data_IF_666211331666
#
_entry.id   IF_666211331666
#
_cell.length_a   1.000
_cell.length_b   1.000
_cell.length_c   1.000
_cell.angle_alpha   90.00
_cell.angle_beta   90.00
_cell.angle_gamma   90.00
#
_symmetry.space_group_name_H-M   'P 1'
#
loop_
_entity.id
_entity.type
_entity.pdbx_description
1 polymer ?
#
# COMPACT_ATOMS: atom_id res chain seq x y z
N UNK A 1 3.07 50.93 43.52
CA UNK A 1 4.77 50.88 42.80
C UNK A 1 4.98 49.28 42.52
N UNK A 2 4.53 48.47 43.29
CA UNK A 2 5.44 46.99 43.49
C UNK A 2 4.74 45.75 41.86
N UNK A 3 3.47 45.99 41.98
CA UNK A 3 2.71 45.82 41.01
C UNK A 3 3.05 45.92 39.85
N UNK A 4 3.47 47.14 39.08
CA UNK A 4 4.00 47.58 37.37
C UNK A 4 4.88 46.23 37.69
N UNK A 5 6.09 46.55 38.16
CA UNK A 5 7.39 45.83 38.35
C UNK A 5 7.12 43.93 38.05
N UNK A 6 6.19 43.42 38.83
CA UNK A 6 5.89 42.14 38.59
C UNK A 6 5.22 41.91 37.28
N UNK A 7 4.56 42.85 37.01
CA UNK A 7 3.62 42.53 35.43
C UNK A 7 4.65 42.62 34.41
N UNK A 8 5.73 43.65 33.80
CA UNK A 8 6.71 43.67 33.42
C UNK A 8 7.83 42.86 33.61
N UNK A 9 8.09 41.79 34.52
CA UNK A 9 8.97 40.67 34.69
C UNK A 9 8.45 39.63 34.09
N UNK A 10 7.15 39.58 34.07
CA UNK A 10 6.43 38.33 33.55
C UNK A 10 5.92 38.25 32.17
N UNK A 11 5.27 39.48 32.05
CA UNK A 11 5.80 39.66 30.01
C UNK A 11 6.90 39.68 29.33
N UNK A 12 8.37 40.25 29.84
CA UNK A 12 9.70 39.61 29.37
C UNK A 12 9.77 38.33 29.30
N UNK A 13 9.36 37.42 30.29
CA UNK A 13 9.82 36.03 30.88
C UNK A 13 8.85 35.04 29.88
N UNK A 14 7.51 35.48 29.18
CA UNK A 14 6.52 35.13 28.15
C UNK A 14 7.65 35.52 26.78
N UNK A 15 7.75 36.55 26.71
CA UNK A 15 8.43 36.72 25.57
C UNK A 15 10.31 36.42 25.19
N UNK A 16 10.74 35.86 26.52
CA UNK A 16 11.73 34.83 25.93
C UNK A 16 11.68 33.51 25.78
N UNK A 17 10.77 33.38 26.87
CA UNK A 17 9.61 31.71 26.34
C UNK A 17 9.81 31.45 25.00
N UNK A 18 8.95 32.31 24.87
CA UNK A 18 8.56 32.38 22.70
C UNK A 18 9.19 32.54 21.96
N UNK A 19 10.16 33.70 22.09
CA UNK A 19 11.66 33.40 21.78
C UNK A 19 12.23 32.31 21.37
N UNK A 20 12.62 31.43 22.75
CA UNK A 20 13.34 30.19 22.62
C UNK A 20 12.29 28.86 21.51
N UNK A 21 11.06 28.81 22.02
CA UNK A 21 10.53 28.50 21.26
C UNK A 21 10.10 27.91 19.61
N UNK A 22 10.66 29.64 19.12
CA UNK A 22 10.62 29.94 17.90
C UNK A 22 12.29 29.46 17.21
N UNK A 23 13.12 29.08 17.99
CA UNK A 23 14.98 28.53 17.93
C UNK A 23 14.75 26.91 17.65
N UNK A 24 13.73 26.45 17.89
CA UNK A 24 12.97 25.08 17.57
C UNK A 24 12.84 24.34 16.48
N UNK A 25 12.28 25.27 15.34
CA UNK A 25 11.87 25.09 14.28
C UNK A 25 13.00 24.87 13.35
N UNK A 26 13.96 23.88 13.11
CA UNK A 26 14.29 23.50 11.97
C UNK A 26 13.65 22.54 11.53
N UNK A 27 13.53 23.32 9.79
CA UNK A 27 12.61 22.54 9.25
C UNK A 27 13.27 21.11 9.00
N UNK A 28 12.32 19.86 9.28
CA UNK A 28 12.66 18.44 8.96
C UNK A 28 12.74 18.63 7.57
N UNK A 29 14.25 18.62 6.81
CA UNK A 29 14.21 18.93 5.65
C UNK A 29 14.31 17.33 5.47
N UNK A 30 13.50 16.70 4.78
CA UNK A 30 12.85 15.50 3.74
C UNK A 30 13.82 15.63 2.41
N UNK A 31 14.61 14.68 2.69
CA UNK A 31 15.73 14.49 1.88
C UNK A 31 15.26 14.11 0.49
N UNK A 32 15.51 14.06 -0.75
CA UNK A 32 15.06 14.08 -1.79
C UNK A 32 15.53 12.60 -1.76
N UNK A 33 16.59 11.83 -1.36
CA UNK A 33 17.24 10.29 -0.78
C UNK A 33 16.03 9.59 -0.31
N UNK A 34 15.25 10.11 0.35
CA UNK A 34 14.00 9.31 0.55
C UNK A 34 12.72 9.31 -0.05
N UNK A 35 12.51 10.15 -1.79
CA UNK A 35 11.59 9.80 -2.75
C UNK A 35 12.08 8.90 -3.63
N UNK A 36 11.14 7.64 -3.63
CA UNK A 36 11.07 6.42 -4.20
C UNK A 36 11.59 6.61 -5.58
N UNK A 37 12.69 5.85 -6.16
CA UNK A 37 13.18 6.42 -7.83
C UNK A 37 12.58 5.25 -8.64
N UNK A 38 11.86 5.88 -9.56
CA UNK A 38 11.15 4.96 -10.82
C UNK A 38 11.85 3.41 -11.22
N UNK A 39 13.03 3.42 -11.03
CA UNK A 39 13.66 2.33 -11.01
C UNK A 39 13.69 0.91 -10.01
N UNK A 40 13.30 1.35 -8.99
CA UNK A 40 13.25 1.03 -7.50
C UNK A 40 12.02 0.50 -7.19
N UNK A 41 11.00 1.33 -8.35
CA UNK A 41 9.59 0.96 -7.77
C UNK A 41 9.46 -0.56 -9.54
N UNK A 42 10.16 0.25 -10.51
CA UNK A 42 9.52 -1.10 -11.25
C UNK A 42 10.59 -2.31 -11.34
N UNK A 43 11.62 -2.79 -10.70
CA UNK A 43 12.09 -3.73 -10.01
C UNK A 43 11.69 -4.55 -8.85
N UNK A 44 10.57 -3.56 -7.67
CA UNK A 44 9.76 -3.92 -7.14
C UNK A 44 8.47 -4.66 -7.74
N UNK A 45 8.05 -4.45 -8.79
CA UNK A 45 7.37 -4.65 -9.86
C UNK A 45 7.21 -5.95 -9.92
N UNK A 46 8.46 -5.83 -10.75
CA UNK A 46 9.19 -7.27 -11.77
C UNK A 46 9.61 -8.50 -10.44
N UNK A 47 9.65 -8.21 -9.52
CA UNK A 47 10.22 -9.23 -8.30
C UNK A 47 8.75 -9.60 -7.81
N UNK A 48 7.90 -9.12 -7.67
CA UNK A 48 6.71 -9.23 -6.97
C UNK A 48 5.42 -10.19 -8.09
N UNK A 49 5.60 -9.65 -9.51
CA UNK A 49 5.41 -10.79 -10.66
C UNK A 49 5.50 -12.14 -10.51
N UNK A 50 7.11 -12.09 -10.39
CA UNK A 50 7.74 -13.33 -10.78
C UNK A 50 7.50 -14.07 -9.63
N UNK A 51 7.53 -13.38 -8.59
CA UNK A 51 7.19 -13.96 -7.11
C UNK A 51 5.41 -14.68 -6.97
N UNK A 52 4.54 -13.79 -7.40
CA UNK A 52 2.98 -14.36 -7.34
C UNK A 52 3.05 -15.72 -8.15
N UNK A 53 3.70 -15.61 -9.57
CA UNK A 53 3.60 -16.68 -10.79
C UNK A 53 4.15 -17.92 -9.79
N UNK A 54 5.21 -17.87 -9.15
CA UNK A 54 5.88 -19.34 -8.68
C UNK A 54 5.00 -19.82 -7.50
N UNK A 55 4.29 -18.89 -7.05
CA UNK A 55 2.87 -18.98 -5.82
C UNK A 55 2.28 -19.58 -6.35
N UNK A 56 1.63 -19.79 -7.76
CA UNK A 56 0.64 -20.29 -8.13
C UNK A 56 0.51 -21.78 -7.86
N UNK A 57 -1.04 -22.29 -7.46
CA UNK A 57 -0.91 -23.52 -7.43
C UNK A 57 -1.20 -24.32 -8.70
N UNK A 58 -1.14 -26.31 -8.15
CA UNK A 58 -0.95 -26.51 -9.90
C UNK A 58 -2.62 -26.51 -10.66
N UNK A 59 -3.14 -25.74 -10.12
CA UNK A 59 -5.21 -25.42 -10.80
C UNK A 59 -4.88 -24.38 -11.19
N UNK A 60 -4.56 -23.85 -11.58
CA UNK A 60 -4.16 -22.22 -10.86
C UNK A 60 -4.24 -20.86 -10.47
N UNK A 61 -4.78 -21.63 -8.84
CA UNK A 61 -5.21 -20.53 -7.69
C UNK A 61 -4.50 -20.21 -7.07
N UNK A 62 -4.38 -19.20 -5.95
CA UNK A 62 -3.35 -18.73 -5.03
C UNK A 62 -4.55 -18.74 -3.77
N UNK A 63 -3.90 -19.27 -3.01
CA UNK A 63 -4.72 -19.49 -1.17
C UNK A 63 -4.19 -17.62 -0.83
N UNK A 64 -4.71 -17.50 0.24
CA UNK A 64 -4.43 -16.42 1.14
C UNK A 64 -4.32 -16.65 2.32
N UNK A 65 -2.86 -16.46 2.84
CA UNK A 65 -1.90 -16.35 3.92
C UNK A 65 -3.15 -16.56 5.47
N UNK A 66 -4.00 -15.44 5.32
CA UNK A 66 -4.56 -15.38 6.53
C UNK A 66 -6.32 -15.50 6.69
N UNK A 67 -6.35 -16.12 5.73
CA UNK A 67 -8.18 -16.59 5.32
C UNK A 67 -7.96 -18.42 5.27
N UNK A 68 -9.37 -18.58 5.32
CA UNK A 68 -9.49 -20.35 4.97
C UNK A 68 -10.00 -20.05 3.53
N UNK A 69 -9.79 -21.48 3.52
CA UNK A 69 -10.23 -21.93 1.65
C UNK A 69 -11.64 -21.45 0.70
N UNK A 70 -12.38 -21.14 1.77
CA UNK A 70 -13.48 -19.97 1.43
C UNK A 70 -12.92 -18.86 0.52
N UNK A 71 -11.76 -18.10 0.87
CA UNK A 71 -11.56 -17.19 -0.28
C UNK A 71 -10.74 -17.28 -1.19
N UNK A 72 -10.82 -18.60 -1.64
CA UNK A 72 -9.65 -18.71 -2.97
C UNK A 72 -10.19 -17.75 -4.01
N UNK A 73 -11.67 -18.00 -4.42
CA UNK A 73 -11.84 -16.95 -5.85
C UNK A 73 -11.47 -15.79 -5.41
N UNK A 74 -11.72 -15.19 -4.51
CA UNK A 74 -11.58 -13.79 -4.36
C UNK A 74 -10.21 -13.36 -4.34
N UNK A 75 -8.75 -13.96 -3.83
CA UNK A 75 -7.44 -14.42 -3.45
C UNK A 75 -7.23 -14.41 -4.90
N UNK A 76 -7.61 -15.44 -5.69
CA UNK A 76 -7.19 -15.48 -7.27
C UNK A 76 -7.39 -14.38 -8.27
N UNK A 77 -8.83 -13.85 -7.84
CA UNK A 77 -9.47 -12.77 -8.35
C UNK A 77 -8.27 -11.42 -8.67
N UNK A 78 -7.89 -11.29 -7.12
CA UNK A 78 -7.05 -10.11 -6.97
C UNK A 78 -5.46 -10.51 -7.23
N UNK A 79 -4.95 -11.51 -7.28
CA UNK A 79 -3.45 -12.06 -8.04
C UNK A 79 -3.64 -11.62 -9.62
N UNK A 80 -5.08 -12.19 -10.07
CA UNK A 80 -5.05 -11.72 -11.44
C UNK A 80 -5.05 -10.20 -11.85
N UNK A 81 -5.97 -9.27 -10.95
CA UNK A 81 -5.96 -7.81 -11.17
C UNK A 81 -4.22 -7.28 -11.24
N UNK A 82 -4.06 -7.75 -10.05
CA UNK A 82 -2.59 -7.45 -9.66
C UNK A 82 -1.33 -7.24 -11.05
N UNK A 83 -1.52 -8.81 -11.55
CA UNK A 83 -0.47 -8.58 -12.69
C UNK A 83 -1.14 -8.44 -13.99
N UNK A 84 -2.40 -7.78 -14.15
CA UNK A 84 -3.13 -7.07 -15.51
C UNK A 84 -2.39 -5.88 -15.35
N UNK A 85 -2.56 -5.19 -13.76
CA UNK A 85 -2.52 -4.15 -13.86
C UNK A 85 -0.75 -3.88 -14.25
N UNK A 86 0.29 -4.85 -14.00
CA UNK A 86 1.64 -4.77 -13.90
C UNK A 86 1.93 -5.17 -15.09
N UNK A 87 0.63 -5.40 -16.16
CA UNK A 87 1.40 -5.35 -17.77
C UNK A 87 1.54 -7.14 -17.98
N UNK A 88 1.47 -8.08 -17.21
CA UNK A 88 1.10 -9.66 -17.63
C UNK A 88 -0.02 -9.62 -18.57
N UNK A 89 0.03 -10.33 -19.76
CA UNK A 89 -0.30 -10.28 -21.21
C UNK A 89 -1.44 -11.77 -20.59
N UNK A 90 -2.31 -11.51 -20.55
CA UNK A 90 -3.80 -12.63 -20.48
C UNK A 90 -3.32 -14.16 -21.07
N UNK A 91 -2.23 -14.03 -22.20
CA UNK A 91 -2.18 -14.97 -22.87
C UNK A 91 -1.35 -15.74 -22.24
N UNK A 92 -0.63 -15.17 -20.66
CA UNK A 92 0.42 -16.16 -20.53
C UNK A 92 -0.34 -17.41 -19.88
N UNK A 93 0.53 -18.53 -19.92
CA UNK A 93 0.24 -19.67 -18.86
C UNK A 93 -0.25 -19.61 -17.95
N UNK A 94 0.19 -19.18 -16.89
CA UNK A 94 -0.28 -18.51 -15.55
C UNK A 94 -1.61 -17.56 -15.51
N UNK A 95 -1.40 -16.70 -16.52
CA UNK A 95 -2.65 -16.17 -16.34
C UNK A 95 -4.32 -16.64 -16.93
N UNK A 96 -3.99 -17.28 -18.16
CA UNK A 96 -5.12 -18.34 -19.30
C UNK A 96 -5.58 -19.03 -17.64
N UNK A 97 -4.68 -19.76 -17.31
CA UNK A 97 -5.08 -20.90 -16.08
C UNK A 97 -6.09 -20.54 -15.36
N UNK A 98 -5.45 -19.06 -14.27
CA UNK A 98 -6.26 -18.68 -13.24
C UNK A 98 -7.63 -18.11 -14.02
N UNK A 99 -7.56 -17.67 -15.06
CA UNK A 99 -8.63 -17.00 -15.55
C UNK A 99 -9.94 -18.12 -16.05
N UNK A 100 -9.29 -19.24 -17.00
CA UNK A 100 -10.35 -20.47 -16.56
C UNK A 100 -10.78 -20.69 -15.40
N UNK A 101 -10.14 -20.94 -14.29
CA UNK A 101 -10.57 -21.63 -12.97
C UNK A 101 -11.68 -20.14 -12.92
N UNK A 102 -11.33 -18.93 -13.10
CA UNK A 102 -12.37 -18.23 -12.19
C UNK A 102 -13.73 -18.14 -13.02
N UNK A 103 -13.82 -18.10 -14.14
CA UNK A 103 -14.64 -18.48 -14.83
C UNK A 103 -15.81 -19.12 -14.73
N UNK A 104 -15.02 -20.65 -14.06
CA UNK A 104 -16.19 -21.54 -13.28
C UNK A 104 -16.57 -21.18 -12.08
N UNK A 105 -16.43 -20.36 -11.18
CA UNK A 105 -16.51 -19.92 -9.94
C UNK A 105 -17.92 -19.49 -9.91
N UNK A 106 -18.50 -19.99 -8.89
CA UNK A 106 -19.72 -19.10 -8.29
C UNK A 106 -19.12 -18.12 -7.06
N UNK A 107 -18.85 -16.84 -7.08
CA UNK A 107 -18.50 -16.15 -6.16
C UNK A 107 -19.81 -16.32 -5.05
N UNK A 108 -19.76 -16.49 -3.77
CA UNK A 108 -20.34 -16.41 -2.98
C UNK A 108 -20.06 -15.41 -1.99
N UNK A 109 -19.00 -14.66 -1.77
CA UNK A 109 -18.83 -13.63 -1.27
C UNK A 109 -18.73 -12.11 -1.69
N UNK A 110 -19.22 -11.28 -0.90
CA UNK A 110 -18.70 -9.55 -1.87
C UNK A 110 -17.38 -9.41 -1.99
N UNK A 111 -15.96 -9.72 -1.73
CA UNK A 111 -15.10 -9.70 -3.04
C UNK A 111 -14.73 -9.89 -4.05
N UNK A 112 -15.70 -11.36 -3.99
CA UNK A 112 -15.59 -12.37 -5.34
C UNK A 112 -16.78 -11.79 -6.24
N UNK A 113 -17.34 -11.66 -6.18
CA UNK A 113 -18.89 -10.76 -6.74
C UNK A 113 -18.26 -9.42 -7.30
N UNK A 114 -17.37 -8.67 -6.29
CA UNK A 114 -17.22 -7.05 -6.80
C UNK A 114 -16.01 -7.51 -8.26
N UNK A 115 -15.13 -8.50 -7.72
CA UNK A 115 -13.79 -8.50 -9.01
C UNK A 115 -14.06 -9.38 -9.98
N UNK A 116 -15.64 -10.22 -9.84
CA UNK A 116 -15.60 -10.98 -11.03
C UNK A 116 -16.60 -9.93 -12.30
N UNK A 117 -17.45 -8.86 -11.56
CA UNK A 117 -17.90 -7.94 -12.53
C UNK A 117 -17.00 -6.34 -12.70
N UNK A 118 -15.71 -6.68 -12.45
CA UNK A 118 -14.75 -6.04 -12.67
C UNK A 118 -14.10 -6.39 -14.32
N UNK A 119 -14.18 -7.16 -14.60
CA UNK A 119 -13.62 -7.62 -16.28
C UNK A 119 -14.77 -7.30 -17.41
#
# INVERSE_FOLDING_TARGET
>A
MYHVLLSSYKKISCVALLAAIQLVSAPVAFSAADELQPEQISNAIEQAKKWLIRQQSPNGTWKSAMRTDETVVGATALVVLALANAGVDADKPAMKKALTWLREQTPTDTYSVSLQTQA
#
